data_IF_527086937167
#
_entry.id   IF_527086937167
#
_cell.length_a   1.000
_cell.length_b   1.000
_cell.length_c   1.000
_cell.angle_alpha   90.00
_cell.angle_beta   90.00
_cell.angle_gamma   90.00
#
_symmetry.space_group_name_H-M   'P 1'
#
loop_
_entity.id
_entity.type
_entity.pdbx_description
1 polymer ?
#
# COMPACT_ATOMS: atom_id res chain seq x y z
N UNK A 1 -9.28 11.54 -7.43
CA UNK A 1 -9.75 10.56 -8.19
C UNK A 1 -10.49 9.27 -7.77
N UNK A 2 -10.09 8.74 -6.51
CA UNK A 2 -10.71 7.57 -6.42
C UNK A 2 -12.16 7.65 -5.56
N UNK A 3 -12.12 9.02 -4.74
CA UNK A 3 -13.19 9.07 -4.03
C UNK A 3 -14.48 9.40 -5.55
N UNK A 4 -13.99 9.85 -6.04
CA UNK A 4 -15.26 10.56 -7.36
C UNK A 4 -15.91 9.22 -8.18
N UNK A 5 -14.52 8.48 -8.19
CA UNK A 5 -15.07 7.26 -8.98
C UNK A 5 -16.03 6.16 -7.85
N UNK A 6 -15.88 6.51 -6.53
CA UNK A 6 -16.75 5.36 -5.39
C UNK A 6 -16.66 4.08 -5.58
N UNK A 7 -15.44 3.58 -6.15
CA UNK A 7 -15.19 1.87 -5.25
C UNK A 7 -16.08 1.09 -4.11
N UNK A 8 -16.21 0.20 -4.30
CA UNK A 8 -16.01 -0.52 -3.43
C UNK A 8 -14.94 -0.65 -1.95
N UNK A 9 -13.86 -1.00 -2.95
CA UNK A 9 -12.44 -1.32 -2.73
C UNK A 9 -11.20 -0.27 -3.26
N UNK A 10 -10.30 -0.08 -2.85
CA UNK A 10 -9.19 0.29 -3.12
C UNK A 10 -7.55 -0.14 -2.65
N UNK A 11 -7.05 0.07 -3.22
CA UNK A 11 -5.68 -0.24 -2.52
C UNK A 11 -4.10 1.15 -3.60
N UNK A 12 -3.72 1.26 -2.64
CA UNK A 12 -2.81 2.22 -2.75
C UNK A 12 -1.66 1.49 -2.12
N UNK A 13 -0.67 1.21 -3.16
CA UNK A 13 0.76 0.99 -3.31
C UNK A 13 1.71 1.71 -3.33
N UNK A 14 2.81 1.50 -2.45
CA UNK A 14 3.90 2.38 -3.57
C UNK A 14 4.97 1.28 -4.16
N UNK A 15 5.21 2.40 -4.79
CA UNK A 15 6.02 2.19 -6.28
C UNK A 15 6.78 0.93 -5.72
N UNK A 16 7.16 -0.34 -6.20
CA UNK A 16 8.35 -1.16 -6.49
C UNK A 16 9.07 -1.73 -7.29
N UNK A 17 9.92 -1.10 -7.76
CA UNK A 17 9.90 -1.37 -9.53
C UNK A 17 10.70 -2.97 -9.47
N UNK A 18 10.07 -4.05 -10.26
CA UNK A 18 10.43 -5.50 -10.71
C UNK A 18 11.72 -5.36 -11.46
N UNK A 19 11.93 -6.68 -11.80
CA UNK A 19 13.28 -7.23 -12.62
C UNK A 19 12.65 -6.86 -13.92
N UNK A 20 13.82 -6.60 -14.82
CA UNK A 20 13.11 -6.51 -16.36
C UNK A 20 11.81 -5.42 -16.84
N UNK A 21 11.97 -4.43 -16.01
CA UNK A 21 10.93 -3.51 -16.26
C UNK A 21 12.46 -2.00 -16.37
N UNK A 22 11.47 -1.38 -17.34
CA UNK A 22 12.11 0.06 -17.89
C UNK A 22 12.53 0.54 -16.47
N UNK A 23 11.00 1.05 -15.84
CA UNK A 23 11.95 1.51 -13.94
C UNK A 23 13.04 0.50 -13.08
N UNK A 24 13.16 -0.25 -13.51
CA UNK A 24 14.12 -0.99 -12.86
C UNK A 24 15.51 -0.51 -12.92
N UNK A 25 15.47 -0.69 -14.80
CA UNK A 25 16.78 0.04 -15.35
C UNK A 25 17.39 1.63 -14.87
N UNK A 26 16.65 2.24 -14.50
CA UNK A 26 16.13 3.65 -14.76
C UNK A 26 16.77 3.58 -13.32
N UNK A 27 15.93 2.76 -12.24
CA UNK A 27 16.13 3.16 -10.55
C UNK A 27 17.73 2.52 -10.20
N UNK A 28 18.75 1.44 -11.23
CA UNK A 28 19.58 1.54 -11.22
C UNK A 28 20.97 2.41 -11.44
N UNK A 29 20.30 2.85 -12.84
CA UNK A 29 21.24 3.96 -13.18
C UNK A 29 21.31 5.11 -12.94
N UNK A 30 20.31 5.35 -12.00
CA UNK A 30 20.13 6.98 -11.07
C UNK A 30 20.91 6.57 -9.57
N UNK A 31 20.93 5.70 -9.35
CA UNK A 31 21.22 4.87 -7.76
C UNK A 31 20.49 5.33 -6.69
N UNK A 32 18.81 5.04 -7.47
CA UNK A 32 17.87 5.20 -6.85
C UNK A 32 17.99 4.24 -6.16
N UNK A 33 18.02 2.33 -6.62
CA UNK A 33 18.38 1.62 -5.87
C UNK A 33 19.32 0.95 -5.85
N UNK A 34 19.61 0.75 -4.56
CA UNK A 34 21.34 0.61 -4.24
C UNK A 34 21.86 -0.66 -4.70
N UNK A 35 21.54 -1.56 -5.50
CA UNK A 35 21.96 -2.82 -6.25
C UNK A 35 21.25 -3.49 -7.41
N UNK A 36 21.38 -4.52 -7.46
CA UNK A 36 20.70 -5.69 -8.43
C UNK A 36 19.69 -6.36 -7.33
N UNK A 37 19.31 -5.80 -6.71
CA UNK A 37 19.03 -6.62 -5.42
C UNK A 37 17.96 -7.89 -5.82
N UNK A 38 17.35 -7.56 -6.86
CA UNK A 38 16.23 -9.04 -7.86
C UNK A 38 17.56 -10.22 -8.13
N UNK A 39 18.43 -9.66 -8.40
CA UNK A 39 19.53 -10.68 -8.82
C UNK A 39 20.00 -11.42 -7.95
N UNK A 40 20.49 -10.40 -7.11
CA UNK A 40 21.67 -10.60 -5.79
C UNK A 40 20.16 -12.21 -4.96
N UNK A 41 19.19 -11.52 -4.67
CA UNK A 41 17.98 -12.48 -3.95
C UNK A 41 17.95 -13.50 -5.17
N UNK A 42 17.74 -13.53 -6.73
CA UNK A 42 17.55 -14.88 -7.17
C UNK A 42 18.89 -15.89 -7.02
N UNK A 43 19.81 -15.15 -6.81
CA UNK A 43 20.99 -16.36 -6.89
C UNK A 43 20.95 -16.60 -5.06
N UNK A 44 20.58 -15.81 -4.21
CA UNK A 44 20.42 -16.53 -2.83
C UNK A 44 19.62 -15.93 -2.38
N UNK A 45 18.19 -16.51 -2.26
CA UNK A 45 17.16 -16.69 -1.28
C UNK A 45 17.31 -16.72 -0.29
N UNK A 46 17.00 -15.56 0.52
CA UNK A 46 17.11 -15.11 2.00
C UNK A 46 15.13 -14.84 2.74
N UNK A 47 14.82 -15.57 3.08
CA UNK A 47 13.65 -14.98 4.40
C UNK A 47 13.48 -13.58 4.24
N UNK A 48 14.55 -13.36 4.89
CA UNK A 48 14.63 -11.58 5.39
C UNK A 48 14.71 -10.54 3.65
N UNK A 49 14.37 -11.11 3.16
CA UNK A 49 14.59 -9.98 1.67
C UNK A 49 13.68 -9.74 1.08
N UNK A 50 13.59 -7.96 0.90
CA UNK A 50 12.21 -6.69 0.99
C UNK A 50 12.67 -6.01 -0.09
N UNK A 51 12.06 -6.48 -1.04
CA UNK A 51 11.84 -5.81 -2.02
C UNK A 51 11.94 -3.79 -2.02
N UNK A 52 13.01 -3.58 -2.83
CA UNK A 52 13.08 -2.20 -2.48
C UNK A 52 12.09 -1.05 -3.01
N UNK A 53 11.59 0.34 -2.22
CA UNK A 53 10.73 1.05 -3.03
C UNK A 53 11.25 2.03 -3.65
N UNK A 54 10.46 2.80 -4.52
CA UNK A 54 11.14 3.52 -5.54
C UNK A 54 11.11 5.07 -4.31
N UNK A 55 12.41 5.65 -4.02
CA UNK A 55 12.63 6.62 -2.85
C UNK A 55 13.13 7.70 -3.70
N UNK A 56 13.10 8.19 -4.81
CA UNK A 56 14.25 9.28 -5.85
C UNK A 56 13.74 10.65 -5.51
N UNK A 57 12.47 10.83 -4.60
CA UNK A 57 11.77 12.41 -4.03
C UNK A 57 11.35 12.11 -2.98
N UNK A 58 11.37 11.19 -2.29
CA UNK A 58 10.48 11.03 -0.84
C UNK A 58 11.15 9.64 0.23
N UNK A 59 11.75 10.09 1.11
CA UNK A 59 11.77 9.20 2.22
C UNK A 59 10.95 7.69 2.17
N UNK A 60 11.18 6.55 2.93
CA UNK A 60 10.21 5.41 3.19
C UNK A 60 9.52 6.07 4.01
N UNK A 61 9.70 6.79 5.29
CA UNK A 61 8.78 6.89 6.24
C UNK A 61 7.84 8.12 5.48
N UNK A 62 7.85 8.99 4.21
CA UNK A 62 7.02 9.84 3.85
C UNK A 62 5.94 9.02 2.45
N UNK A 63 6.74 8.26 2.01
CA UNK A 63 5.87 7.21 0.82
C UNK A 63 4.65 6.40 2.07
N UNK A 64 5.17 5.69 3.44
CA UNK A 64 3.95 5.40 4.12
C UNK A 64 3.08 5.81 4.88
N UNK A 65 3.82 7.53 5.38
CA UNK A 65 2.91 8.41 5.80
C UNK A 65 1.58 8.75 4.72
N UNK A 66 1.99 9.19 2.91
CA UNK A 66 1.42 9.12 2.22
C UNK A 66 0.58 8.08 1.62
N UNK A 67 0.88 6.80 1.55
CA UNK A 67 0.17 5.57 1.74
C UNK A 67 -1.15 5.79 2.51
N UNK A 68 -0.92 5.60 4.05
CA UNK A 68 -1.35 5.41 5.26
C UNK A 68 -2.53 7.02 4.82
N UNK A 69 -2.20 8.03 4.83
CA UNK A 69 -3.28 9.14 4.56
C UNK A 69 -4.26 8.95 3.28
N UNK A 70 -3.19 8.36 1.89
CA UNK A 70 -4.43 8.04 1.10
C UNK A 70 -5.52 7.24 1.48
N UNK A 71 -5.29 6.47 2.06
CA UNK A 71 -6.37 4.99 3.25
C UNK A 71 -7.53 6.03 3.62
N UNK A 72 -6.47 6.54 4.97
CA UNK A 72 -7.59 6.85 5.66
C UNK A 72 -8.54 7.96 4.78
N UNK A 73 -8.13 8.77 4.28
CA UNK A 73 -9.42 9.84 2.87
C UNK A 73 -9.91 9.11 2.41
N UNK A 74 -9.81 7.60 1.93
CA UNK A 74 -10.95 7.08 1.72
C UNK A 74 -11.88 6.12 2.10
N UNK A 75 -11.25 5.30 3.34
CA UNK A 75 -11.98 4.90 3.99
C UNK A 75 -12.67 5.78 5.09
N UNK A 76 -12.56 6.38 5.53
CA UNK A 76 -12.92 7.31 6.51
C UNK A 76 -14.21 8.30 6.11
N UNK A 77 -14.59 8.04 4.87
CA UNK A 77 -15.24 9.18 4.16
C UNK A 77 -17.06 8.05 4.86
N UNK A 78 -17.76 9.59 5.53
CA UNK A 78 -19.01 9.20 5.95
C UNK A 78 -19.90 8.28 4.81
N UNK A 79 -20.10 8.63 3.67
CA UNK A 79 -20.71 8.18 2.57
C UNK A 79 -20.30 6.84 2.48
N UNK A 80 -18.75 6.18 2.76
CA UNK A 80 -18.58 4.64 2.55
C UNK A 80 -18.60 4.20 3.86
N UNK A 81 -18.76 4.76 4.54
CA UNK A 81 -19.05 3.99 6.37
C UNK A 81 -20.48 3.94 5.98
N UNK A 82 -21.02 5.00 5.86
CA UNK A 82 -22.52 4.27 5.42
C UNK A 82 -23.12 3.54 4.54
N UNK A 83 -22.41 3.41 3.43
CA UNK A 83 -22.54 2.46 2.61
C UNK A 83 -22.32 0.88 3.00
N UNK A 84 -21.07 0.93 3.81
CA UNK A 84 -20.44 -0.60 4.07
C UNK A 84 -21.26 -0.60 5.68
N UNK A 85 -22.16 -0.07 6.30
CA UNK A 85 -23.08 -0.50 7.37
C UNK A 85 -24.67 -0.85 6.76
N UNK A 86 -24.81 -0.15 5.86
CA UNK A 86 -26.00 -0.78 5.07
C UNK A 86 -25.67 -2.14 4.78
N UNK A 87 -24.63 -2.47 4.18
CA UNK A 87 -24.23 -4.02 3.77
C UNK A 87 -24.38 -4.90 4.78
N UNK A 88 -24.35 -4.62 6.20
CA UNK A 88 -23.44 -5.58 7.16
C UNK A 88 -25.79 -6.63 7.16
N UNK A 89 -25.05 -7.76 6.87
CA UNK A 89 -26.34 -8.46 7.30
C UNK A 89 -26.61 -8.89 8.62
N UNK A 90 -25.33 -9.29 9.34
CA UNK A 90 -25.23 -9.90 10.70
C UNK A 90 -24.62 -9.07 11.76
N UNK A 91 -24.80 -9.22 13.25
CA UNK A 91 -24.38 -8.50 14.59
C UNK A 91 -22.87 -9.30 13.94
N UNK A 92 -22.03 -10.45 13.81
CA UNK A 92 -21.35 -11.07 13.45
C UNK A 92 -20.44 -10.63 12.70
N UNK A 93 -20.60 -9.68 12.07
CA UNK A 93 -20.19 -9.23 10.67
C UNK A 93 -19.61 -7.87 11.08
N UNK A 94 -20.47 -6.97 11.79
CA UNK A 94 -20.06 -5.85 12.51
C UNK A 94 -19.24 -5.59 13.29
N UNK A 95 -19.39 -7.25 14.33
CA UNK A 95 -18.12 -6.87 15.54
C UNK A 95 -16.72 -7.33 14.18
N UNK A 96 -16.96 -7.77 13.59
CA UNK A 96 -15.44 -7.98 12.88
C UNK A 96 -14.94 -6.82 11.74
N UNK A 97 -16.17 -5.98 11.48
CA UNK A 97 -15.67 -4.22 10.61
C UNK A 97 -15.72 -3.78 11.64
N UNK A 98 -16.17 -3.84 13.31
CA UNK A 98 -15.46 -2.82 14.09
C UNK A 98 -13.98 -3.06 14.21
N UNK A 99 -13.77 -4.61 14.19
CA UNK A 99 -12.45 -4.83 15.30
C UNK A 99 -11.63 -4.35 14.30
N UNK A 100 -11.81 -4.81 12.59
CA UNK A 100 -10.78 -4.46 11.54
C UNK A 100 -10.26 -2.81 12.20
N UNK A 101 -11.64 -2.13 12.01
CA UNK A 101 -11.66 -0.66 12.10
C UNK A 101 -10.83 0.02 13.39
N UNK A 102 -10.87 -0.55 14.26
CA UNK A 102 -10.20 -0.32 15.96
C UNK A 102 -8.51 -0.21 15.77
N UNK A 103 -8.30 -1.57 14.88
CA UNK A 103 -6.69 -1.78 15.10
C UNK A 103 -6.31 -1.07 13.59
N UNK A 104 -6.93 -0.15 12.33
CA UNK A 104 -6.25 0.39 12.12
C UNK A 104 -6.26 1.70 12.33
N UNK A 105 -6.49 2.04 13.64
CA UNK A 105 -6.54 3.45 14.42
C UNK A 105 -5.42 3.61 15.57
N UNK A 106 -5.19 2.05 15.67
CA UNK A 106 -4.14 1.46 16.82
C UNK A 106 -2.30 1.38 16.12
N UNK A 107 -2.60 1.48 14.71
CA UNK A 107 -1.42 1.12 14.34
C UNK A 107 -0.83 2.35 13.16
#
# INVERSE_FOLDING_TARGET
MAKKINPDYVQFLITTPFPATELYDIGIEKGILTSDYWREFSAHPTESFVPQWWTENFSHEELEKWQKKAHLRFYYRPSYIIKQFLKIRSIKELARKAHAGIRLFKG
#
